data_IF_735096466535
#
_entry.id   IF_735096466535
#
_cell.length_a   1.000
_cell.length_b   1.000
_cell.length_c   1.000
_cell.angle_alpha   90.00
_cell.angle_beta   90.00
_cell.angle_gamma   90.00
#
_symmetry.space_group_name_H-M   'P 1'
#
loop_
_entity.id
_entity.type
_entity.pdbx_description
1 polymer ?
#
# COMPACT_ATOMS: atom_id res chain seq x y z
N UNK A 1 -3.61 -56.68 51.27
CA UNK A 1 -3.18 -56.05 49.93
C UNK A 1 -3.65 -56.29 48.58
N UNK A 2 -4.53 -55.11 48.27
CA UNK A 2 -5.55 -54.93 47.35
C UNK A 2 -4.80 -53.46 46.16
N UNK A 3 -4.10 -53.40 45.50
CA UNK A 3 -3.13 -52.54 44.95
C UNK A 3 -4.17 -51.39 44.05
N UNK A 4 -4.90 -50.84 44.02
CA UNK A 4 -5.84 -49.83 42.95
C UNK A 4 -5.22 -48.98 42.21
N UNK A 5 -4.83 -49.42 40.96
CA UNK A 5 -4.34 -48.69 40.13
C UNK A 5 -5.57 -47.73 39.40
N UNK A 6 -5.03 -46.62 39.35
CA UNK A 6 -6.48 -45.81 38.95
C UNK A 6 -5.34 -45.10 38.02
N UNK A 7 -5.52 -45.78 36.99
CA UNK A 7 -5.40 -44.98 35.34
C UNK A 7 -5.54 -43.41 35.14
N UNK A 8 -4.43 -42.70 35.54
CA UNK A 8 -4.59 -41.09 34.43
C UNK A 8 -4.70 -40.77 33.22
N UNK A 9 -6.03 -40.66 32.76
CA UNK A 9 -6.38 -40.95 31.60
C UNK A 9 -5.96 -39.00 31.29
N UNK A 10 -4.20 -38.84 30.39
CA UNK A 10 -3.77 -37.98 30.17
C UNK A 10 -4.68 -37.13 28.75
N UNK A 11 -5.38 -36.58 29.08
CA UNK A 11 -6.24 -35.55 28.06
C UNK A 11 -5.26 -34.75 27.53
N UNK A 12 -4.85 -35.56 26.25
CA UNK A 12 -4.09 -34.72 25.17
C UNK A 12 -5.58 -33.45 24.69
N UNK A 13 -5.25 -32.39 24.69
CA UNK A 13 -5.66 -31.29 24.37
C UNK A 13 -5.12 -31.17 22.69
N UNK A 14 -5.49 -31.84 21.67
CA UNK A 14 -5.83 -31.17 20.49
C UNK A 14 -5.70 -29.90 20.30
N UNK A 15 -4.58 -29.20 20.15
CA UNK A 15 -4.44 -27.82 19.52
C UNK A 15 -4.83 -27.43 18.40
N UNK A 16 -6.15 -27.46 17.78
CA UNK A 16 -6.42 -27.34 16.46
C UNK A 16 -5.39 -26.37 16.18
N UNK A 17 -4.68 -26.12 14.82
CA UNK A 17 -3.90 -24.86 14.38
C UNK A 17 -4.71 -24.27 14.09
N UNK A 18 -5.10 -22.79 14.61
CA UNK A 18 -5.66 -21.54 14.37
C UNK A 18 -5.33 -21.62 12.96
N UNK A 19 -6.65 -21.43 12.04
CA UNK A 19 -6.26 -20.57 10.86
C UNK A 19 -5.60 -19.61 10.92
N UNK A 20 -4.42 -19.49 10.37
CA UNK A 20 -3.74 -17.84 10.60
C UNK A 20 -4.70 -16.78 9.30
N UNK A 21 -5.08 -15.60 10.08
CA UNK A 21 -5.12 -14.79 9.44
C UNK A 21 -4.35 -13.95 9.02
N UNK A 22 -3.00 -14.28 8.80
CA UNK A 22 -1.70 -14.48 8.55
C UNK A 22 -0.38 -14.62 7.91
N UNK A 23 -0.28 -14.77 6.54
CA UNK A 23 1.71 -15.45 6.18
C UNK A 23 2.18 -15.73 7.52
N UNK A 24 3.27 -16.48 7.60
CA UNK A 24 4.24 -16.34 8.22
C UNK A 24 5.28 -15.29 7.37
N UNK A 25 6.48 -14.85 7.92
CA UNK A 25 7.17 -13.80 7.47
C UNK A 25 8.36 -14.07 6.14
N UNK A 26 7.96 -13.77 5.19
CA UNK A 26 9.20 -13.92 4.59
C UNK A 26 10.16 -12.68 4.98
N UNK A 27 11.81 -13.60 5.69
CA UNK A 27 12.87 -12.97 5.98
C UNK A 27 13.62 -12.44 4.63
N UNK A 28 14.40 -11.29 4.52
CA UNK A 28 15.19 -10.78 3.68
C UNK A 28 16.58 -10.41 4.00
N UNK A 29 17.18 -9.73 3.29
CA UNK A 29 18.51 -8.41 3.91
C UNK A 29 17.53 -7.65 4.18
N UNK A 30 17.84 -7.00 5.03
CA UNK A 30 17.01 -5.55 5.15
C UNK A 30 15.62 -5.88 6.09
N UNK A 31 15.21 -6.66 6.47
CA UNK A 31 14.06 -6.58 6.97
C UNK A 31 13.16 -8.43 6.99
N UNK A 32 11.66 -7.86 6.40
CA UNK A 32 10.75 -8.81 6.40
C UNK A 32 9.33 -8.36 5.69
N UNK A 33 8.68 -9.03 5.05
CA UNK A 33 7.58 -9.12 4.48
C UNK A 33 6.77 -10.22 4.91
N UNK A 34 5.44 -9.73 5.33
CA UNK A 34 3.94 -10.59 5.46
C UNK A 34 3.02 -9.93 4.77
N UNK A 35 1.63 -10.48 4.97
CA UNK A 35 0.58 -10.51 4.87
C UNK A 35 -0.58 -10.78 5.55
N UNK A 36 -1.26 -9.81 6.56
CA UNK A 36 -2.71 -10.08 7.28
C UNK A 36 -3.63 -9.77 6.34
N UNK A 37 -4.78 -10.29 6.72
CA UNK A 37 -6.88 -10.06 6.74
C UNK A 37 -7.09 -10.48 7.97
N UNK A 38 -8.08 -9.27 7.97
CA UNK A 38 -9.76 -9.99 8.49
C UNK A 38 -10.02 -10.64 7.86
N UNK A 39 -10.69 -11.38 9.08
CA UNK A 39 -11.57 -12.60 8.80
C UNK A 39 -13.13 -12.31 9.30
N UNK A 40 -13.63 -11.53 8.63
CA UNK A 40 -15.00 -10.98 9.67
C UNK A 40 -16.11 -11.97 9.46
N UNK A 41 -17.01 -12.11 10.71
CA UNK A 41 -18.16 -13.30 10.73
C UNK A 41 -19.03 -12.80 9.90
N UNK A 42 -19.45 -11.83 9.70
CA UNK A 42 -20.64 -11.09 8.91
C UNK A 42 -20.89 -10.97 7.67
N UNK A 43 -19.94 -11.90 6.57
CA UNK A 43 -20.32 -11.92 5.30
C UNK A 43 -20.17 -10.89 4.41
N UNK A 44 -19.14 -10.29 5.06
CA UNK A 44 -19.26 -8.59 4.47
C UNK A 44 -18.32 -8.55 2.76
N UNK A 45 -19.05 -7.57 1.72
CA UNK A 45 -18.37 -8.48 0.47
C UNK A 45 -16.93 -7.73 0.12
N UNK A 46 -16.72 -6.88 1.67
CA UNK A 46 -15.04 -6.15 1.54
C UNK A 46 -14.29 -6.75 2.47
N UNK A 47 -13.39 -7.60 2.61
CA UNK A 47 -12.10 -8.09 3.30
C UNK A 47 -11.26 -6.90 3.12
N UNK A 48 -10.55 -6.57 4.56
CA UNK A 48 -9.37 -6.01 4.37
C UNK A 48 -8.17 -6.57 4.94
N UNK A 49 -7.01 -6.67 4.50
CA UNK A 49 -5.79 -6.62 5.12
C UNK A 49 -4.82 -5.49 4.94
N UNK A 50 -3.01 -5.74 5.10
CA UNK A 50 -2.28 -5.20 4.88
C UNK A 50 -0.68 -5.97 4.50
N UNK A 51 -0.03 -5.85 3.61
CA UNK A 51 1.33 -5.90 3.69
C UNK A 51 2.39 -5.28 4.28
N UNK A 52 2.63 -6.14 5.53
CA UNK A 52 3.67 -5.67 6.48
C UNK A 52 4.47 -5.93 6.30
N UNK A 53 5.67 -4.60 5.96
CA UNK A 53 7.06 -4.67 5.29
C UNK A 53 7.82 -4.10 6.80
N UNK A 54 8.66 -4.91 7.11
CA UNK A 54 9.38 -4.17 8.06
C UNK A 54 10.67 -4.24 8.00
N UNK A 55 11.09 -2.70 7.51
CA UNK A 55 12.65 -2.59 7.06
C UNK A 55 13.68 -2.34 8.50
N UNK A 56 14.43 -2.98 8.51
CA UNK A 56 15.76 -2.60 9.04
C UNK A 56 16.66 -1.35 8.84
N UNK A 57 17.12 -1.04 10.20
CA UNK A 57 17.62 0.89 10.22
C UNK A 57 18.54 1.10 8.96
N UNK A 58 18.32 2.00 8.14
CA UNK A 58 19.15 2.49 6.93
C UNK A 58 18.53 1.58 5.50
N UNK A 59 18.00 0.81 5.91
CA UNK A 59 17.03 0.36 4.53
C UNK A 59 15.69 0.84 4.49
N UNK A 60 15.13 0.81 2.47
CA UNK A 60 13.95 1.66 2.56
C UNK A 60 13.04 0.18 1.28
N UNK A 61 12.31 0.69 1.45
CA UNK A 61 11.35 0.43 0.58
C UNK A 61 10.05 1.80 -0.13
N UNK A 62 9.71 1.11 -1.45
CA UNK A 62 9.20 2.18 -2.68
C UNK A 62 7.43 2.98 -2.46
N UNK A 63 6.89 3.67 -2.38
CA UNK A 63 6.07 4.07 -3.24
C UNK A 63 5.96 3.26 -4.49
N UNK A 64 4.12 3.61 -4.99
CA UNK A 64 3.39 3.03 -6.20
C UNK A 64 4.74 3.63 -7.61
N UNK A 65 4.79 4.35 -7.31
CA UNK A 65 5.94 5.06 -8.37
C UNK A 65 7.02 5.40 -7.86
N UNK A 66 8.19 4.90 -7.89
CA UNK A 66 9.29 5.08 -7.02
C UNK A 66 10.27 5.90 -7.91
N UNK A 67 10.00 6.72 -9.06
CA UNK A 67 10.90 7.20 -9.93
C UNK A 67 11.68 6.11 -10.36
N UNK A 68 12.88 6.53 -11.11
CA UNK A 68 13.79 5.90 -12.03
C UNK A 68 14.03 4.82 -11.21
N UNK A 69 14.10 4.30 -10.47
CA UNK A 69 15.20 3.39 -9.45
C UNK A 69 14.86 2.56 -8.55
N UNK A 70 13.26 2.42 -8.54
CA UNK A 70 12.76 1.73 -7.29
C UNK A 70 12.18 0.49 -7.94
N UNK A 71 11.59 -0.34 -6.77
CA UNK A 71 10.90 -1.63 -7.29
C UNK A 71 9.64 -1.72 -6.87
N UNK A 72 8.20 -0.55 -7.41
CA UNK A 72 7.09 -0.50 -6.84
C UNK A 72 6.75 -1.97 -5.91
N UNK A 73 6.50 -1.58 -5.18
CA UNK A 73 4.80 -2.77 -4.63
C UNK A 73 3.99 -3.26 -5.32
N UNK A 74 3.80 -5.03 -5.76
CA UNK A 74 2.42 -5.34 -6.49
C UNK A 74 2.17 -6.31 -5.46
N UNK A 75 0.98 -6.45 -5.80
CA UNK A 75 0.32 -7.58 -4.99
C UNK A 75 -0.57 -8.63 -6.55
N UNK A 76 -0.17 -9.58 -6.87
CA UNK A 76 -0.63 -10.80 -7.53
C UNK A 76 -1.21 -11.86 -6.78
N UNK A 77 -3.02 -11.80 -7.25
CA UNK A 77 -3.90 -12.75 -6.42
C UNK A 77 -4.70 -13.73 -7.81
N UNK A 78 -3.82 -14.14 -8.62
CA UNK A 78 -4.19 -14.50 -9.88
C UNK A 78 -4.93 -16.31 -9.74
N UNK A 79 -3.92 -16.35 -8.00
CA UNK A 79 -4.20 -18.02 -7.75
C UNK A 79 -5.08 -17.74 -6.23
N UNK A 80 -5.60 -17.49 -6.02
CA UNK A 80 -7.12 -16.69 -5.06
C UNK A 80 -8.88 -17.28 -5.79
N UNK A 81 -9.70 -17.28 -4.77
CA UNK A 81 -10.79 -17.94 -5.36
C UNK A 81 -11.51 -17.22 -4.58
N UNK A 82 -13.09 -16.60 -5.56
CA UNK A 82 -13.94 -15.94 -4.55
C UNK A 82 -13.55 -14.54 -4.52
N UNK A 83 -12.56 -14.45 -4.80
CA UNK A 83 -11.70 -12.83 -5.12
C UNK A 83 -12.20 -11.79 -6.45
N UNK A 84 -13.05 -10.76 -6.89
CA UNK A 84 -13.56 -10.72 -7.70
C UNK A 84 -12.62 -8.94 -8.20
N UNK A 85 -12.17 -8.50 -6.85
CA UNK A 85 -11.51 -7.26 -7.59
C UNK A 85 -10.39 -6.98 -6.37
N UNK A 86 -9.53 -6.43 -6.20
CA UNK A 86 -8.49 -6.05 -4.98
C UNK A 86 -8.13 -4.11 -5.27
N UNK A 87 -7.75 -3.85 -4.01
CA UNK A 87 -7.36 -1.86 -4.70
C UNK A 87 -6.23 -2.36 -3.42
N UNK A 88 -5.12 -1.79 -3.56
CA UNK A 88 -4.00 -1.84 -2.87
C UNK A 88 -3.71 0.13 -2.60
N UNK A 89 -3.74 0.46 -1.34
CA UNK A 89 -3.52 1.67 -1.01
C UNK A 89 -2.35 1.79 -0.06
N UNK A 90 -1.62 2.87 0.19
CA UNK A 90 -0.62 3.42 0.02
C UNK A 90 -0.27 4.40 1.40
N UNK A 91 0.37 4.67 2.62
CA UNK A 91 -0.08 5.30 3.23
C UNK A 91 1.12 6.84 2.74
N UNK A 92 1.15 8.04 3.62
CA UNK A 92 2.06 9.67 2.78
C UNK A 92 3.12 8.92 2.59
N UNK A 93 3.59 8.90 0.81
CA UNK A 93 4.89 8.91 0.94
C UNK A 93 5.37 9.67 0.75
N UNK A 94 7.11 9.82 1.04
CA UNK A 94 7.97 10.98 1.48
C UNK A 94 8.93 10.79 0.31
N UNK A 95 9.65 11.87 -0.66
CA UNK A 95 10.85 12.29 -1.56
C UNK A 95 11.77 12.17 -0.80
N UNK A 96 12.72 11.44 -1.56
CA UNK A 96 14.21 11.44 -0.80
C UNK A 96 14.72 11.60 -2.22
N UNK A 97 16.02 12.35 -1.86
CA UNK A 97 17.10 12.63 -3.00
C UNK A 97 18.67 11.61 -2.47
N UNK A 98 19.30 10.57 -2.96
CA UNK A 98 20.11 10.60 -3.17
C UNK A 98 21.40 10.37 -4.14
N UNK A 99 22.44 10.30 -4.06
CA UNK A 99 23.30 10.58 -5.45
C UNK A 99 22.96 11.08 -6.45
N UNK A 100 22.10 11.91 -6.38
CA UNK A 100 21.75 12.96 -7.92
C UNK A 100 20.42 12.09 -7.87
N UNK A 101 19.40 11.05 -7.54
CA UNK A 101 18.57 10.34 -8.09
C UNK A 101 17.50 10.95 -6.83
N UNK A 102 16.36 11.49 -7.46
CA UNK A 102 14.70 11.31 -6.72
C UNK A 102 14.25 10.04 -6.63
N UNK A 103 13.98 9.61 -5.40
CA UNK A 103 12.75 8.63 -5.14
C UNK A 103 11.66 8.60 -4.03
N UNK A 104 10.29 8.00 -4.21
CA UNK A 104 9.85 7.99 -3.35
C UNK A 104 9.08 7.02 -2.78
N UNK A 105 8.76 6.85 -1.46
CA UNK A 105 8.70 6.02 -0.77
C UNK A 105 8.74 6.29 1.33
N UNK A 106 9.66 4.76 1.44
CA UNK A 106 9.43 4.89 3.03
C UNK A 106 10.71 4.02 3.69
N UNK A 107 11.63 5.01 4.74
CA UNK A 107 12.57 4.47 5.46
C UNK A 107 12.28 3.98 6.20
N UNK A 108 11.23 3.81 6.83
CA UNK A 108 10.48 3.31 8.21
C UNK A 108 9.50 1.61 8.02
N UNK A 109 9.70 0.96 9.06
CA UNK A 109 8.48 0.13 8.70
C UNK A 109 6.74 0.99 8.02
N UNK A 110 6.20 0.30 7.03
CA UNK A 110 5.08 0.48 6.99
C UNK A 110 4.18 -0.93 6.16
N UNK A 111 2.86 -0.45 6.76
CA UNK A 111 1.93 -0.90 6.16
C UNK A 111 1.68 -0.66 4.60
N UNK A 112 1.35 -1.42 3.63
CA UNK A 112 0.41 -1.22 2.75
C UNK A 112 -1.00 -1.78 3.09
N UNK A 113 -2.22 -1.34 3.01
CA UNK A 113 -3.23 -1.76 3.20
C UNK A 113 -3.99 -1.87 1.98
N UNK A 114 -4.92 -3.03 2.00
CA UNK A 114 -5.49 -3.62 0.86
C UNK A 114 -7.25 -4.06 1.29
N UNK A 115 -8.07 -3.87 -0.15
CA UNK A 115 -9.78 -4.15 0.15
C UNK A 115 -9.56 -5.02 -0.95
N UNK A 116 -10.01 -6.77 -0.39
CA UNK A 116 -10.82 -7.29 -1.20
C UNK A 116 -12.33 -6.98 -1.51
N UNK A 117 -12.57 -7.48 -3.05
CA UNK A 117 -13.92 -7.46 -3.30
C UNK A 117 -14.34 -9.01 -3.55
N UNK A 118 -14.99 -9.87 -2.38
CA UNK A 118 -15.16 -10.72 -3.04
C UNK A 118 -16.43 -10.84 -3.83
N UNK A 119 -16.63 -11.99 -4.65
CA UNK A 119 -16.98 -12.56 -5.91
C UNK A 119 -18.78 -12.55 -5.16
N UNK A 120 -18.78 -13.46 -4.47
CA UNK A 120 -19.62 -14.08 -3.68
C UNK A 120 -19.41 -13.27 -2.06
N UNK A 121 -20.21 -13.13 -1.32
CA UNK A 121 -20.19 -12.92 -0.28
C UNK A 121 -20.73 -13.82 1.12
N UNK A 122 -21.31 -15.01 0.76
CA UNK A 122 -22.25 -15.77 1.24
C UNK A 122 -21.24 -17.31 1.04
N UNK A 123 -20.05 -16.97 0.33
CA UNK A 123 -19.17 -18.04 0.06
C UNK A 123 -17.70 -17.87 0.87
N UNK A 124 -17.22 -18.80 1.33
CA UNK A 124 -15.13 -19.10 1.80
C UNK A 124 -14.79 -18.17 0.90
N UNK A 125 -14.06 -17.86 0.61
CA UNK A 125 -12.89 -17.30 -0.32
C UNK A 125 -11.44 -17.48 0.16
N UNK A 126 -10.37 -17.76 -0.90
CA UNK A 126 -8.98 -18.14 -0.35
C UNK A 126 -8.23 -17.30 -0.98
N UNK A 127 -7.33 -16.36 -0.12
CA UNK A 127 -6.62 -15.39 -0.23
C UNK A 127 -5.24 -16.59 -0.46
N UNK A 128 -4.89 -16.64 -2.39
CA UNK A 128 -3.59 -17.10 -2.27
C UNK A 128 -2.83 -16.28 -3.64
N UNK A 129 -1.48 -16.04 -3.65
CA UNK A 129 -0.30 -15.37 -4.47
C UNK A 129 0.61 -14.41 -3.82
N UNK A 130 0.97 -13.82 -4.05
CA UNK A 130 2.20 -13.45 -3.66
C UNK A 130 2.11 -11.57 -3.84
N UNK A 131 2.82 -11.04 -2.70
CA UNK A 131 3.48 -9.32 -2.51
C UNK A 131 4.97 -9.20 -3.84
N UNK A 132 5.13 -8.60 -4.45
CA UNK A 132 6.65 -7.93 -4.96
C UNK A 132 6.44 -7.19 -4.60
N UNK A 133 8.10 -6.53 -4.01
CA UNK A 133 8.42 -5.54 -4.09
C UNK A 133 9.55 -5.25 -3.61
N UNK A 134 10.37 -3.79 -3.93
CA UNK A 134 12.12 -3.77 -3.40
C UNK A 134 12.60 -3.39 -2.04
N UNK A 135 13.06 -4.32 -1.57
CA UNK A 135 13.98 -3.70 -0.22
C UNK A 135 15.59 -3.37 -0.23
N UNK A 136 15.66 -2.31 -0.33
CA UNK A 136 17.05 -1.85 -1.01
C UNK A 136 17.66 -0.65 0.13
N UNK A 137 19.26 -0.96 0.11
CA UNK A 137 20.35 -0.10 1.00
C UNK A 137 21.00 0.63 -0.40
N UNK A 138 22.28 0.23 -0.67
CA UNK A 138 23.07 0.53 -1.71
C UNK A 138 22.74 -0.11 -2.98
N UNK A 139 22.29 -1.50 -2.58
CA UNK A 139 21.39 -1.80 -3.71
C UNK A 139 20.33 -2.24 -3.54
N UNK A 140 19.49 -2.94 -4.74
CA UNK A 140 18.08 -3.22 -4.31
C UNK A 140 17.88 -4.88 -4.51
N UNK A 141 17.26 -5.11 -3.23
CA UNK A 141 16.93 -6.78 -3.56
C UNK A 141 15.08 -6.79 -3.24
N UNK A 142 14.91 -7.12 -5.19
CA UNK A 142 13.33 -7.94 -5.11
C UNK A 142 12.73 -9.08 -4.32
N UNK A 143 12.33 -9.01 -3.26
CA UNK A 143 11.24 -9.70 -2.52
C UNK A 143 10.11 -10.61 -2.63
N UNK A 144 9.85 -11.59 -2.81
CA UNK A 144 8.81 -11.85 -3.37
C UNK A 144 8.04 -12.47 -2.04
N UNK A 145 6.74 -12.17 -0.94
CA UNK A 145 6.23 -12.99 0.03
C UNK A 145 4.84 -13.51 -0.53
N UNK A 146 4.95 -15.16 -0.37
CA UNK A 146 3.77 -15.90 -0.54
C UNK A 146 2.83 -15.97 0.57
N UNK A 147 1.94 -15.88 0.18
CA UNK A 147 0.59 -16.19 1.16
C UNK A 147 -0.63 -17.23 0.74
N UNK A 148 -1.04 -17.93 1.50
CA UNK A 148 -2.53 -18.77 1.47
C UNK A 148 -2.87 -18.87 2.73
N UNK A 149 -4.24 -17.81 2.31
CA UNK A 149 -5.05 -17.78 3.75
C UNK A 149 -6.28 -18.12 3.35
N UNK A 150 -6.81 -18.63 4.22
CA UNK A 150 -8.41 -18.88 4.11
C UNK A 150 -9.06 -17.99 4.63
N UNK A 151 -10.17 -17.71 4.03
CA UNK A 151 -11.48 -16.62 5.13
C UNK A 151 -12.55 -17.31 4.64
N UNK A 152 -12.78 -17.94 5.95
CA UNK A 152 -13.85 -18.55 5.84
C UNK A 152 -14.99 -17.95 7.16
N UNK A 153 -14.69 -16.71 7.66
CA UNK A 153 -15.53 -16.24 8.69
C UNK A 153 -15.05 -16.49 9.97
N UNK A 154 -14.16 -16.95 10.30
CA UNK A 154 -13.68 -17.67 11.87
C UNK A 154 -12.93 -15.89 11.88
N UNK A 155 -13.52 -15.60 12.90
CA UNK A 155 -12.72 -14.00 13.58
C UNK A 155 -11.46 -14.30 13.86
N UNK A 156 -10.52 -12.99 13.03
CA UNK A 156 -9.32 -12.49 13.32
C UNK A 156 -9.18 -12.29 14.74
N UNK A 157 -7.80 -12.35 15.36
CA UNK A 157 -7.78 -11.96 16.82
C UNK A 157 -7.80 -10.21 16.71
N UNK A 158 -7.92 -9.95 17.98
CA UNK A 158 -7.96 -8.30 18.17
C UNK A 158 -6.63 -7.35 17.99
N UNK A 159 -5.40 -8.16 17.76
CA UNK A 159 -3.92 -7.64 17.13
C UNK A 159 -4.47 -7.64 15.83
N UNK A 160 -4.60 -8.67 15.10
CA UNK A 160 -5.06 -8.03 13.64
C UNK A 160 -5.94 -7.45 12.86
N UNK A 161 -6.72 -7.25 13.64
CA UNK A 161 -7.66 -6.57 13.23
C UNK A 161 -7.57 -4.85 13.79
N UNK A 162 -6.62 -4.56 15.02
CA UNK A 162 -5.95 -3.31 15.23
C UNK A 162 -4.93 -2.70 14.03
N UNK A 163 -4.13 -4.26 13.63
CA UNK A 163 -2.83 -3.77 12.89
C UNK A 163 -3.74 -3.49 11.39
N UNK A 164 -4.58 -3.74 11.09
CA UNK A 164 -4.52 -3.70 9.93
C UNK A 164 -5.63 -1.98 10.26
N UNK A 165 -6.54 -1.84 10.75
CA UNK A 165 -7.12 -0.31 11.47
C UNK A 165 -6.20 0.66 11.24
N UNK A 166 -4.85 0.42 12.25
CA UNK A 166 -3.66 1.38 11.78
C UNK A 166 -2.93 1.41 10.30
N UNK A 167 -3.13 0.33 9.76
CA UNK A 167 -2.30 0.32 8.32
C UNK A 167 -3.60 1.47 7.48
N UNK A 168 -5.00 1.28 7.64
CA UNK A 168 -6.03 2.33 7.06
C UNK A 168 -5.84 3.81 7.25
N UNK A 169 -5.81 4.35 9.42
CA UNK A 169 -5.26 5.30 9.41
C UNK A 169 -4.18 6.01 9.27
N UNK A 170 -3.02 5.41 8.38
CA UNK A 170 -2.57 6.30 7.87
C UNK A 170 -2.33 6.80 6.13
N UNK A 171 -3.39 6.16 5.89
CA UNK A 171 -3.41 7.10 4.37
C UNK A 171 -4.08 8.39 4.31
N UNK A 172 -3.62 9.15 3.11
CA UNK A 172 -4.00 9.82 3.04
C UNK A 172 -5.33 10.51 3.06
N UNK A 173 -5.74 11.27 3.78
CA UNK A 173 -7.65 11.72 3.56
C UNK A 173 -8.11 11.71 2.15
N UNK A 174 -8.89 11.47 2.01
CA UNK A 174 -9.95 12.27 0.44
C UNK A 174 -9.59 13.79 0.22
N UNK A 175 -9.18 13.91 -0.79
CA UNK A 175 -9.06 15.64 -1.34
C UNK A 175 -10.44 15.93 -1.25
N UNK A 176 -9.97 17.36 -1.06
CA UNK A 176 -11.74 18.31 -0.96
C UNK A 176 -11.08 19.89 -2.06
N UNK A 177 -12.37 20.29 -1.97
CA UNK A 177 -12.20 21.72 -2.99
C UNK A 177 -11.01 22.35 -2.19
N UNK A 178 -10.94 22.62 -0.73
CA UNK A 178 -10.27 23.52 -0.08
C UNK A 178 -8.76 23.07 0.11
N UNK A 179 -8.67 21.29 -0.16
CA UNK A 179 -7.21 20.91 -0.73
C UNK A 179 -6.59 19.40 -1.42
N UNK A 180 -5.94 19.87 -2.26
CA UNK A 180 -6.40 18.75 -3.48
C UNK A 180 -6.08 19.65 -4.89
N UNK A 181 -5.70 18.29 -5.50
CA UNK A 181 -5.36 18.69 -6.80
C UNK A 181 -6.84 19.29 -7.94
N UNK A 182 -6.93 20.69 -8.79
CA UNK A 182 -8.01 20.95 -9.16
C UNK A 182 -8.04 20.79 -10.68
N UNK A 183 -6.74 20.90 -11.13
CA UNK A 183 -6.11 20.92 -12.85
C UNK A 183 -5.12 20.19 -12.89
N UNK A 184 -4.93 19.48 -13.83
CA UNK A 184 -3.95 19.37 -14.72
C UNK A 184 -3.85 19.74 -16.33
N UNK A 185 -2.63 20.13 -16.29
CA UNK A 185 -3.07 20.56 -18.21
C UNK A 185 -1.34 19.90 -18.39
N UNK A 186 -1.37 19.54 -19.64
CA UNK A 186 0.13 18.96 -20.82
C UNK A 186 0.76 19.94 -21.40
N UNK A 187 1.71 20.43 -20.91
CA UNK A 187 2.97 20.48 -21.73
C UNK A 187 4.02 19.98 -22.35
N UNK A 188 4.14 19.37 -23.17
CA UNK A 188 5.07 18.46 -24.08
C UNK A 188 5.22 17.58 -23.02
N UNK A 189 6.27 17.19 -22.35
CA UNK A 189 7.12 16.38 -21.96
C UNK A 189 6.62 16.39 -20.25
N UNK A 190 5.98 17.50 -19.65
CA UNK A 190 5.26 17.35 -18.54
C UNK A 190 3.92 17.59 -18.35
N UNK A 191 3.66 17.61 -17.13
CA UNK A 191 2.14 17.76 -16.53
C UNK A 191 2.39 18.70 -15.27
N UNK A 192 1.38 20.20 -16.09
CA UNK A 192 1.22 21.04 -14.89
C UNK A 192 0.07 20.77 -13.99
N UNK A 193 0.13 20.66 -12.77
CA UNK A 193 -0.81 20.41 -11.69
C UNK A 193 -0.96 21.45 -10.96
N UNK A 194 -1.60 21.90 -11.00
CA UNK A 194 -2.58 23.47 -9.93
C UNK A 194 -2.97 22.60 -9.07
N UNK A 195 -2.87 22.90 -7.76
CA UNK A 195 -3.30 22.28 -6.46
C UNK A 195 -3.89 23.82 -5.45
N UNK A 196 -4.57 23.31 -4.98
CA UNK A 196 -4.98 24.18 -3.72
C UNK A 196 -4.54 23.60 -2.45
N UNK A 197 -4.13 24.69 -1.71
CA UNK A 197 -3.25 24.60 -0.54
C UNK A 197 -4.13 24.41 0.90
N UNK A 198 -4.25 23.90 1.68
CA UNK A 198 -4.75 24.39 3.39
C UNK A 198 -3.54 25.67 3.49
N UNK A 199 -4.30 26.02 4.48
CA UNK A 199 -3.75 26.97 5.70
C UNK A 199 -2.42 26.00 6.12
N UNK A 200 -1.14 26.61 6.36
CA UNK A 200 -0.63 26.58 7.48
C UNK A 200 0.71 26.41 7.22
N UNK A 201 1.78 25.21 6.34
CA UNK A 201 2.71 24.57 6.77
C UNK A 201 3.16 25.39 4.93
N UNK A 202 4.35 25.84 4.90
CA UNK A 202 5.29 25.87 3.73
C UNK A 202 5.85 24.79 2.78
N UNK A 203 6.21 23.74 3.51
CA UNK A 203 6.24 22.41 2.79
C UNK A 203 5.41 21.77 2.44
N UNK A 204 5.62 22.03 1.11
CA UNK A 204 4.04 21.58 0.25
C UNK A 204 4.99 19.91 -0.57
N UNK A 205 4.46 19.25 -1.45
CA UNK A 205 5.00 18.08 -2.41
C UNK A 205 4.21 17.34 -2.85
N UNK A 206 4.18 17.10 -4.05
CA UNK A 206 3.14 16.13 -4.85
C UNK A 206 3.68 14.97 -5.05
N UNK A 207 3.04 13.85 -5.32
CA UNK A 207 3.39 12.35 -5.90
C UNK A 207 2.02 12.05 -6.82
N UNK A 208 2.53 11.63 -8.11
CA UNK A 208 1.55 11.58 -8.98
C UNK A 208 1.41 10.08 -9.36
N UNK A 209 1.00 8.99 -10.16
CA UNK A 209 0.88 7.87 -10.51
C UNK A 209 -0.24 7.80 -11.48
N UNK A 210 0.25 6.84 -12.27
CA UNK A 210 -1.37 6.56 -13.43
C UNK A 210 -1.31 4.98 -13.56
N UNK A 211 -2.08 4.31 -14.06
CA UNK A 211 -2.14 2.69 -14.57
C UNK A 211 -2.33 3.01 -15.97
N UNK A 212 -1.91 2.23 -16.57
CA UNK A 212 -1.73 2.37 -17.67
C UNK A 212 -0.70 2.41 -19.09
N UNK A 213 0.71 2.36 -18.18
CA UNK A 213 1.78 2.29 -18.94
C UNK A 213 2.58 3.86 -19.29
N UNK A 214 2.32 5.30 -18.39
CA UNK A 214 2.65 6.24 -18.34
C UNK A 214 3.40 6.21 -17.20
N UNK A 215 4.54 6.73 -17.03
CA UNK A 215 5.67 6.77 -15.93
C UNK A 215 6.11 7.84 -15.68
N UNK A 216 6.16 8.57 -14.58
CA UNK A 216 6.03 10.07 -13.79
C UNK A 216 7.47 10.12 -13.31
N UNK A 217 7.98 11.28 -13.41
CA UNK A 217 9.19 11.77 -12.70
C UNK A 217 8.59 12.21 -11.77
N UNK A 218 9.80 12.48 -10.26
CA UNK A 218 9.74 13.22 -9.78
C UNK A 218 8.81 14.79 -9.87
N UNK A 219 8.07 15.39 -8.95
CA UNK A 219 7.31 16.79 -9.19
C UNK A 219 8.79 17.56 -8.75
N UNK A 220 8.32 19.08 -9.69
CA UNK A 220 8.82 19.92 -9.39
C UNK A 220 8.05 21.12 -9.12
N UNK A 221 7.92 22.09 -7.80
CA UNK A 221 7.44 23.35 -7.65
C UNK A 221 7.38 24.02 -8.76
N UNK A 222 6.88 24.94 -9.19
CA UNK A 222 7.15 25.90 -10.41
C UNK A 222 6.81 27.00 -10.14
N UNK A 223 5.36 27.32 -8.82
CA UNK A 223 4.65 28.35 -8.75
C UNK A 223 4.33 28.43 -7.38
N UNK A 224 3.85 28.88 -6.41
CA UNK A 224 3.47 29.06 -5.29
C UNK A 224 2.75 30.81 -5.18
N UNK A 225 1.69 30.56 -4.63
CA UNK A 225 0.94 31.82 -4.57
C UNK A 225 -0.11 31.54 -3.20
N UNK A 226 -0.09 31.74 -2.15
CA UNK A 226 -0.40 31.25 -0.81
C UNK A 226 -1.04 29.99 -0.75
N UNK A 227 -2.34 30.31 -1.41
CA UNK A 227 -3.36 29.16 -0.98
C UNK A 227 -3.22 28.32 -2.35
N UNK A 228 -2.55 28.42 -3.48
CA UNK A 228 -2.13 27.47 -4.66
C UNK A 228 -0.52 27.34 -5.24
N UNK A 229 -0.46 26.21 -5.58
CA UNK A 229 0.76 25.45 -5.96
C UNK A 229 0.43 25.20 -7.59
N UNK A 230 1.62 25.35 -7.94
CA UNK A 230 1.93 24.27 -9.59
C UNK A 230 2.96 23.68 -9.41
N UNK A 231 2.79 22.62 -9.52
CA UNK A 231 3.76 21.57 -9.88
C UNK A 231 3.68 20.90 -11.13
N UNK A 232 5.37 21.10 -11.99
CA UNK A 232 5.94 20.15 -13.20
C UNK A 232 5.97 18.84 -12.68
N UNK A 233 5.69 17.76 -13.73
CA UNK A 233 5.92 16.08 -13.39
C UNK A 233 6.50 15.94 -14.62
N UNK A 234 7.36 15.55 -14.97
CA UNK A 234 7.83 14.98 -16.12
C UNK A 234 7.37 13.93 -16.40
N UNK A 235 6.77 13.79 -17.83
CA UNK A 235 6.48 12.38 -18.23
C UNK A 235 7.84 11.69 -18.87
N UNK A 236 8.47 10.80 -18.23
CA UNK A 236 9.55 9.71 -18.34
C UNK A 236 9.64 8.93 -19.38
N UNK A 237 8.33 8.24 -19.39
CA UNK A 237 7.71 7.11 -20.82
C UNK A 237 6.25 7.13 -20.74
N UNK A 238 6.10 6.59 -22.00
CA UNK A 238 4.42 6.27 -21.90
C UNK A 238 3.96 7.99 -22.53
N UNK A 239 4.85 9.00 -23.03
CA UNK A 239 4.38 10.35 -23.84
C UNK A 239 3.23 9.61 -24.55
N UNK A 240 2.78 8.84 -25.67
CA UNK A 240 1.72 8.47 -26.33
C UNK A 240 0.50 7.41 -24.96
N UNK A 241 1.07 7.47 -23.77
CA UNK A 241 0.15 6.56 -23.23
C UNK A 241 -0.94 8.06 -22.54
N UNK A 242 -2.64 7.37 -22.51
CA UNK A 242 -3.26 8.25 -22.51
C UNK A 242 -4.43 7.38 -21.10
N UNK A 243 -4.05 7.94 -20.12
CA UNK A 243 -4.04 7.28 -18.96
C UNK A 243 -5.88 7.60 -18.53
N UNK A 244 -6.47 7.06 -18.68
CA UNK A 244 -7.60 7.83 -18.28
C UNK A 244 -8.27 8.50 -16.86
N UNK A 245 -6.97 8.18 -15.73
CA UNK A 245 -6.85 8.65 -14.64
C UNK A 245 -5.74 9.05 -13.96
N UNK A 246 -5.05 9.94 -13.47
CA UNK A 246 -4.32 10.27 -12.76
C UNK A 246 -3.97 10.02 -11.05
N UNK A 247 -3.96 9.39 -10.24
CA UNK A 247 -3.87 9.03 -9.11
C UNK A 247 -2.82 10.46 -8.20
N UNK A 248 -3.15 11.05 -7.28
CA UNK A 248 -2.18 11.82 -6.72
C UNK A 248 -2.10 11.72 -5.55
N UNK A 249 -0.96 12.39 -4.85
CA UNK A 249 -0.89 12.68 -3.38
C UNK A 249 -0.37 13.51 -2.94
N UNK A 250 -1.10 14.65 -2.56
CA UNK A 250 -0.77 16.17 -2.10
C UNK A 250 -0.46 16.04 -0.60
N UNK A 251 0.86 16.64 -0.37
CA UNK A 251 1.13 16.41 0.99
C UNK A 251 1.59 18.37 1.64
N UNK A 252 1.21 18.54 2.54
CA UNK A 252 1.40 20.27 3.32
C UNK A 252 2.00 19.78 4.38
N UNK A 253 2.93 19.91 4.65
CA UNK A 253 3.81 19.52 5.88
C UNK A 253 2.97 17.76 6.74
N UNK A 254 2.51 18.01 7.65
CA UNK A 254 1.60 17.08 8.40
C UNK A 254 0.81 16.30 7.86
N UNK A 255 0.05 17.13 6.96
CA UNK A 255 -1.15 16.77 6.23
C UNK A 255 -1.06 16.19 5.14
N UNK A 256 -2.04 14.96 4.20
CA UNK A 256 -1.96 15.03 3.32
C UNK A 256 -3.56 14.20 2.66
N UNK A 257 -3.75 14.53 1.38
CA UNK A 257 -4.98 14.21 0.72
C UNK A 257 -4.34 13.43 -0.43
N UNK A 258 -5.41 12.55 -1.00
CA UNK A 258 -5.35 11.64 -1.94
C UNK A 258 -6.48 11.87 -2.71
N UNK A 259 -6.41 12.14 -4.22
CA UNK A 259 -7.74 11.68 -5.17
C UNK A 259 -7.12 11.60 -6.48
N UNK A 260 -7.75 11.64 -7.30
CA UNK A 260 -8.04 11.13 -9.55
C UNK A 260 -8.08 12.41 -9.68
N UNK A 261 -7.76 12.82 -10.62
CA UNK A 261 -7.73 13.90 -11.65
C UNK A 261 -7.71 13.05 -13.23
N UNK A 262 -9.45 13.46 -14.03
CA UNK A 262 -9.06 13.13 -15.51
C UNK A 262 -7.54 13.46 -16.26
N UNK A 263 -7.16 12.42 -16.77
CA UNK A 263 -6.04 12.79 -17.88
C UNK A 263 -6.73 13.87 -18.72
N UNK A 264 -6.25 15.17 -18.85
CA UNK A 264 -7.15 16.24 -20.19
C UNK A 264 -5.61 16.38 -21.23
N UNK A 265 -6.10 16.29 -22.63
CA UNK A 265 -4.72 16.49 -23.76
C UNK A 265 -5.12 17.84 -23.88
#
# INVERSE_FOLDING_TARGET
MKTKFLCLLASLLFAFPAAAASSDWTSTPGGKVRVIVDNPADGTPEIRGAIQINLDPGWKTYWKEPGDAGVPPELDLTASSNIKAYALAFPTPHRFADGGTQWAGYKKPVSLPFTLTLEDPAKPAHLKGHAFLGICETICIPVTAEFDIAIDGTPSDALTKAEISTAFDQLPAPASAEFGVRAVTRDNDHLDFTADLAAGSEEIDLFVAAEGGANFGMSKLKSRDGKSAVFAVPLVSGAQAKPSLLYYTLVQGDKSVSGTIPFKE
#
